data_IF_272354028384
#
_entry.id   IF_272354028384
#
_cell.length_a   1.000
_cell.length_b   1.000
_cell.length_c   1.000
_cell.angle_alpha   90.00
_cell.angle_beta   90.00
_cell.angle_gamma   90.00
#
_symmetry.space_group_name_H-M   'P 1'
#
loop_
_entity.id
_entity.type
_entity.pdbx_description
1 polymer ?
#
# COMPACT_ATOMS: atom_id res chain seq x y z
N UNK A 1 79.87 -7.00 39.16
CA UNK A 1 79.29 -8.06 38.36
C UNK A 1 77.77 -7.89 38.74
N UNK A 2 76.40 -7.33 38.75
CA UNK A 2 74.97 -7.87 38.86
C UNK A 2 74.01 -6.63 38.13
N UNK A 3 73.84 -6.65 36.84
CA UNK A 3 72.77 -5.56 36.26
C UNK A 3 71.35 -5.94 36.93
N UNK A 4 70.61 -5.04 37.27
CA UNK A 4 69.73 -4.74 37.89
C UNK A 4 68.29 -4.59 36.55
N UNK A 5 67.68 -5.97 36.26
CA UNK A 5 66.73 -5.73 35.23
C UNK A 5 65.41 -5.13 35.90
N UNK A 6 64.96 -3.72 35.09
CA UNK A 6 63.45 -3.08 35.45
C UNK A 6 62.26 -3.89 34.52
N UNK A 7 61.88 -4.80 34.84
CA UNK A 7 60.49 -5.14 34.05
C UNK A 7 59.22 -4.24 33.94
N UNK A 8 58.93 -3.64 32.59
CA UNK A 8 57.89 -3.37 33.00
C UNK A 8 56.58 -3.70 32.24
N UNK A 9 56.12 -4.16 33.34
CA UNK A 9 54.60 -4.64 32.88
C UNK A 9 53.46 -4.16 31.82
N UNK A 10 53.08 -4.23 31.02
CA UNK A 10 51.96 -3.61 29.98
C UNK A 10 50.94 -4.07 30.11
N UNK A 11 50.13 -3.49 30.87
CA UNK A 11 48.88 -4.12 31.01
C UNK A 11 47.72 -3.54 29.87
N UNK A 12 47.45 -4.44 28.91
CA UNK A 12 46.94 -4.33 27.86
C UNK A 12 45.55 -4.60 27.81
N UNK A 13 44.46 -3.60 27.91
CA UNK A 13 43.39 -2.78 28.89
C UNK A 13 42.31 -3.51 27.23
N UNK A 14 41.82 -4.66 27.25
CA UNK A 14 41.14 -5.22 26.16
C UNK A 14 39.62 -4.58 26.20
N UNK A 15 39.30 -3.78 25.64
CA UNK A 15 38.30 -2.81 25.65
C UNK A 15 37.46 -4.21 24.13
N UNK A 16 36.24 -4.48 25.42
CA UNK A 16 35.23 -5.51 24.28
C UNK A 16 34.37 -4.33 23.96
N UNK A 17 34.74 -4.33 22.36
CA UNK A 17 33.28 -3.50 21.65
C UNK A 17 32.08 -3.95 21.62
N UNK A 18 31.10 -3.74 21.95
CA UNK A 18 30.23 -4.78 22.15
C UNK A 18 29.19 -4.08 21.21
N UNK A 19 28.93 -5.48 20.21
CA UNK A 19 28.63 -5.15 18.80
C UNK A 19 27.03 -4.94 19.01
N UNK A 20 26.64 -3.91 18.57
CA UNK A 20 25.18 -3.58 18.78
C UNK A 20 24.27 -5.21 18.37
N UNK A 21 23.73 -5.32 19.05
CA UNK A 21 22.62 -6.18 19.15
C UNK A 21 21.85 -5.91 17.78
N UNK A 22 21.71 -6.67 16.30
CA UNK A 22 20.87 -6.45 15.56
C UNK A 22 19.41 -7.04 16.24
N UNK A 23 18.60 -6.00 16.29
CA UNK A 23 17.06 -6.81 16.74
C UNK A 23 16.75 -7.70 15.63
N UNK A 24 16.26 -8.20 16.33
CA UNK A 24 15.87 -9.71 15.68
C UNK A 24 14.59 -9.43 14.78
N UNK A 25 14.21 -9.42 13.66
CA UNK A 25 13.15 -9.44 12.92
C UNK A 25 11.67 -10.18 13.72
N UNK A 26 10.70 -10.45 14.13
CA UNK A 26 10.21 -10.62 15.04
C UNK A 26 9.25 -11.02 13.72
N UNK A 27 8.62 -12.29 13.24
CA UNK A 27 7.73 -12.75 12.39
C UNK A 27 6.23 -13.07 12.95
N UNK A 28 5.59 -11.91 12.62
CA UNK A 28 4.10 -12.11 12.82
C UNK A 28 3.55 -13.03 12.97
N UNK A 29 2.82 -13.40 14.16
CA UNK A 29 1.89 -14.77 14.27
C UNK A 29 0.44 -14.79 13.14
N UNK A 30 0.56 -16.35 12.34
CA UNK A 30 -0.80 -16.24 11.52
C UNK A 30 -1.71 -16.29 12.15
N UNK A 31 -2.90 -15.91 11.42
CA UNK A 31 -4.51 -15.68 11.89
C UNK A 31 -4.72 -14.39 12.41
N UNK A 32 -5.76 -14.48 12.89
CA UNK A 32 -6.70 -13.20 13.41
C UNK A 32 -5.98 -12.58 14.65
N UNK A 33 -6.07 -11.45 15.06
CA UNK A 33 -5.44 -11.15 16.66
C UNK A 33 -6.94 -10.83 17.38
N UNK A 34 -8.34 -10.66 16.51
CA UNK A 34 -9.40 -10.25 17.60
C UNK A 34 -10.10 -12.20 16.60
N UNK A 35 -10.73 -12.24 18.18
CA UNK A 35 -11.64 -13.15 17.67
C UNK A 35 -13.31 -13.13 16.87
N UNK A 36 -13.85 -11.97 17.19
CA UNK A 36 -15.09 -11.85 15.57
C UNK A 36 -14.00 -10.60 15.35
N UNK A 37 -15.15 -10.78 13.80
CA UNK A 37 -15.12 -9.84 13.00
C UNK A 37 -14.87 -8.38 13.46
N UNK A 38 -13.90 -7.18 12.72
CA UNK A 38 -13.78 -5.87 13.71
C UNK A 38 -15.06 -5.29 12.63
N UNK A 39 -15.64 -3.73 13.14
CA UNK A 39 -16.96 -3.29 12.51
C UNK A 39 -16.40 -3.05 11.16
N UNK A 40 -17.87 -3.04 10.03
CA UNK A 40 -17.80 -2.73 8.91
C UNK A 40 -17.88 -1.68 8.94
N UNK A 41 -17.14 -0.90 7.93
CA UNK A 41 -17.70 0.75 7.62
C UNK A 41 -19.06 1.02 6.78
N UNK A 42 -19.82 1.89 7.88
CA UNK A 42 -20.82 2.40 7.50
C UNK A 42 -21.24 2.52 5.58
N UNK A 43 -20.07 3.10 5.21
CA UNK A 43 -20.51 2.94 3.95
C UNK A 43 -20.33 2.05 3.22
N UNK A 44 -19.58 0.76 3.33
CA UNK A 44 -19.51 -0.47 2.85
C UNK A 44 -20.96 -1.00 2.73
N UNK A 45 -21.48 -0.92 4.20
CA UNK A 45 -22.55 -1.31 4.66
C UNK A 45 -24.12 -0.92 3.47
N UNK A 46 -23.80 0.11 3.22
CA UNK A 46 -24.93 1.15 2.58
C UNK A 46 -24.61 0.97 1.07
N UNK A 47 -23.21 1.04 0.48
CA UNK A 47 -23.33 0.12 -0.60
C UNK A 47 -23.85 -1.16 -0.96
N UNK A 48 -23.35 -1.79 -0.25
CA UNK A 48 -23.78 -3.32 -0.18
C UNK A 48 -25.08 -3.50 -0.06
N UNK A 49 -26.00 -2.57 0.79
CA UNK A 49 -27.10 -2.68 0.41
C UNK A 49 -28.20 -2.05 -0.37
N UNK A 50 -27.58 -0.91 -1.13
CA UNK A 50 -28.02 -0.41 -2.00
C UNK A 50 -27.64 -1.09 -3.49
N UNK A 51 -26.17 -2.18 -3.35
CA UNK A 51 -26.62 -3.28 -4.72
C UNK A 51 -27.56 -4.59 -4.72
N UNK A 52 -28.51 -4.57 -3.11
CA UNK A 52 -29.44 -5.50 -2.92
C UNK A 52 -28.57 -6.48 -2.49
N UNK A 53 -27.61 -6.75 -1.81
CA UNK A 53 -26.76 -7.71 -1.71
C UNK A 53 -26.53 -8.10 -0.64
N UNK A 54 -25.54 -9.03 0.26
CA UNK A 54 -25.03 -9.54 0.84
C UNK A 54 -23.14 -9.77 0.86
N UNK A 55 -22.69 -9.46 2.42
CA UNK A 55 -20.81 -9.53 2.29
C UNK A 55 -20.50 -11.29 1.64
N UNK A 56 -21.49 -12.33 2.07
CA UNK A 56 -21.34 -13.26 1.66
C UNK A 56 -21.50 -13.84 0.54
N UNK A 57 -22.74 -13.40 -0.21
CA UNK A 57 -22.91 -13.44 -1.30
C UNK A 57 -21.73 -12.58 -2.40
N UNK A 58 -21.28 -11.21 -2.10
CA UNK A 58 -20.32 -11.04 -2.87
C UNK A 58 -18.99 -11.61 -1.98
N UNK A 59 -18.61 -12.45 -1.38
CA UNK A 59 -17.13 -13.28 -0.81
C UNK A 59 -17.50 -14.66 -2.07
N UNK A 60 -18.26 -15.26 -1.89
CA UNK A 60 -18.92 -16.38 -2.54
C UNK A 60 -18.55 -15.62 -3.99
N UNK A 61 -18.68 -15.11 -4.57
CA UNK A 61 -19.21 -14.44 -6.24
C UNK A 61 -17.13 -14.25 -6.58
N UNK A 62 -17.13 -13.47 -5.64
CA UNK A 62 -15.20 -13.57 -5.91
C UNK A 62 -14.83 -14.53 -5.85
N UNK A 63 -14.52 -15.56 -4.79
CA UNK A 63 -14.48 -16.82 -4.69
C UNK A 63 -14.44 -17.73 -5.74
N UNK A 64 -15.29 -17.66 -6.77
CA UNK A 64 -16.00 -18.59 -7.70
C UNK A 64 -15.82 -18.41 -9.08
N UNK A 65 -15.56 -16.89 -9.11
CA UNK A 65 -14.81 -16.02 -10.28
C UNK A 65 -13.08 -16.49 -10.49
N UNK A 66 -12.38 -16.27 -9.34
CA UNK A 66 -11.13 -16.78 -8.77
C UNK A 66 -10.84 -18.47 -9.15
N UNK A 67 -11.96 -18.61 -8.68
CA UNK A 67 -11.68 -20.59 -8.92
C UNK A 67 -12.15 -21.00 -10.39
N UNK A 68 -12.72 -20.25 -11.11
CA UNK A 68 -12.92 -20.53 -12.42
C UNK A 68 -11.90 -20.19 -13.18
N UNK A 69 -11.42 -18.87 -13.04
CA UNK A 69 -10.40 -17.96 -13.93
C UNK A 69 -9.00 -18.76 -13.43
N UNK A 70 -8.54 -19.86 -14.72
CA UNK A 70 -7.25 -20.27 -14.36
C UNK A 70 -5.80 -19.48 -14.88
N UNK A 71 -6.28 -18.20 -15.61
CA UNK A 71 -5.25 -17.58 -16.62
C UNK A 71 -5.04 -16.44 -15.43
N UNK A 72 -6.36 -16.04 -15.04
CA UNK A 72 -5.92 -15.09 -13.65
C UNK A 72 -5.45 -15.77 -12.26
N UNK A 73 -5.53 -16.70 -11.72
CA UNK A 73 -4.59 -17.57 -10.83
C UNK A 73 -3.63 -17.30 -11.39
N UNK A 74 -2.69 -18.08 -12.63
CA UNK A 74 -1.42 -17.85 -13.20
C UNK A 74 -0.87 -16.81 -13.06
N UNK A 75 -1.57 -15.92 -13.63
CA UNK A 75 -1.22 -14.43 -13.64
C UNK A 75 -0.92 -13.75 -12.41
N UNK A 76 -1.64 -14.71 -11.70
CA UNK A 76 -1.43 -13.46 -10.18
C UNK A 76 -0.31 -14.52 -9.41
N UNK A 77 0.18 -15.51 -9.90
CA UNK A 77 1.26 -16.77 -9.48
C UNK A 77 2.24 -16.11 -9.47
N UNK A 78 2.52 -15.81 -10.93
CA UNK A 78 3.85 -15.40 -12.23
C UNK A 78 4.30 -14.09 -10.99
N UNK A 79 3.30 -12.91 -11.12
CA UNK A 79 3.48 -11.97 -10.95
C UNK A 79 3.96 -11.77 -9.51
N UNK A 80 3.13 -12.08 -8.40
CA UNK A 80 3.41 -12.82 -6.77
C UNK A 80 4.71 -13.07 -6.78
N UNK A 81 5.33 -14.18 -7.71
CA UNK A 81 6.54 -14.58 -7.56
C UNK A 81 7.97 -13.98 -8.20
N UNK A 82 7.31 -12.39 -9.02
CA UNK A 82 8.53 -11.54 -9.62
C UNK A 82 8.61 -10.89 -8.46
N UNK A 83 7.38 -10.36 -7.71
CA UNK A 83 7.57 -9.97 -6.34
C UNK A 83 8.20 -10.06 -5.32
N UNK A 84 8.42 -11.81 -4.95
CA UNK A 84 8.82 -12.00 -3.48
C UNK A 84 7.74 -12.39 -2.78
N UNK A 85 6.66 -12.13 -3.24
CA UNK A 85 5.41 -12.85 -2.27
C UNK A 85 4.52 -14.15 -2.53
N UNK A 86 3.99 -14.55 -1.68
CA UNK A 86 3.27 -15.67 -1.40
C UNK A 86 2.38 -15.12 -2.44
N UNK A 87 1.42 -16.17 -3.40
CA UNK A 87 0.34 -15.34 -3.55
C UNK A 87 -1.37 -15.18 -3.46
N UNK A 88 -1.28 -15.90 -2.31
CA UNK A 88 -2.66 -15.74 -1.50
C UNK A 88 -2.73 -13.98 -0.64
N UNK A 89 -1.08 -13.54 -0.95
CA UNK A 89 -1.48 -11.78 -0.27
C UNK A 89 -2.26 -11.44 -1.57
N UNK A 90 -2.06 -11.62 -2.53
CA UNK A 90 -2.71 -10.91 -3.86
C UNK A 90 -4.29 -11.49 -3.95
N UNK A 91 -4.48 -12.88 -3.46
CA UNK A 91 -5.67 -13.08 -2.88
C UNK A 91 -6.74 -12.29 -2.33
N UNK A 92 -6.08 -12.33 -1.37
CA UNK A 92 -6.33 -11.81 -0.27
C UNK A 92 -7.00 -9.85 -0.21
N UNK A 93 -6.12 -9.87 -1.04
CA UNK A 93 -6.45 -8.08 -1.56
C UNK A 93 -7.79 -8.20 -2.52
N UNK A 94 -7.62 -8.62 -3.43
CA UNK A 94 -9.04 -9.11 -4.50
C UNK A 94 -9.83 -9.43 -3.60
N UNK A 95 -10.08 -10.59 -3.50
CA UNK A 95 -11.07 -11.00 -1.96
C UNK A 95 -11.65 -9.99 -1.21
N UNK A 96 -10.82 -9.38 -0.63
CA UNK A 96 -11.64 -7.86 0.51
C UNK A 96 -12.08 -7.28 -0.42
N UNK A 97 -11.32 -6.61 -1.06
CA UNK A 97 -11.89 -5.37 -2.43
C UNK A 97 -13.13 -5.42 -2.82
N UNK A 98 -13.38 -7.22 -3.44
CA UNK A 98 -14.59 -7.26 -3.89
C UNK A 98 -15.79 -7.70 -2.88
N UNK A 99 -15.49 -7.74 -1.77
CA UNK A 99 -16.15 -8.64 -0.75
C UNK A 99 -16.76 -6.70 -0.14
N UNK A 100 -16.20 -5.77 -0.06
CA UNK A 100 -16.73 -5.03 0.91
C UNK A 100 -16.23 -3.69 0.11
N UNK A 101 -15.95 -3.27 -0.99
CA UNK A 101 -15.76 -2.23 -1.46
C UNK A 101 -16.69 -2.30 -2.83
N UNK A 102 -16.40 -2.95 -3.62
CA UNK A 102 -16.94 -3.13 -5.40
C UNK A 102 -17.21 -4.42 -5.19
N UNK A 103 -18.18 -4.64 -6.44
CA UNK A 103 -18.54 -5.97 -6.81
C UNK A 103 -17.92 -6.34 -7.91
N UNK A 104 -17.38 -7.56 -8.06
CA UNK A 104 -16.67 -8.56 -8.67
C UNK A 104 -16.75 -8.65 -10.54
N UNK A 105 -18.54 -8.16 -10.97
CA UNK A 105 -18.87 -8.21 -12.10
C UNK A 105 -19.19 -7.06 -12.81
N UNK A 106 -19.01 -5.54 -11.73
CA UNK A 106 -19.54 -4.63 -12.37
C UNK A 106 -18.09 -4.25 -12.36
N UNK A 107 -18.45 -3.31 -14.17
CA UNK A 107 -17.41 -2.55 -14.61
C UNK A 107 -16.34 -2.80 -15.89
N UNK A 108 -16.52 -3.92 -16.25
CA UNK A 108 -15.74 -4.07 -17.69
C UNK A 108 -16.71 -2.78 -18.52
N UNK A 109 -17.18 -2.93 -18.53
CA UNK A 109 -18.23 -1.89 -19.53
C UNK A 109 -17.60 -0.52 -18.62
N UNK A 110 -18.18 -0.04 -17.71
CA UNK A 110 -17.63 1.04 -16.75
C UNK A 110 -16.23 1.71 -16.96
N UNK A 111 -15.38 0.91 -16.80
CA UNK A 111 -13.35 1.05 -17.17
C UNK A 111 -13.11 1.22 -18.83
N UNK A 112 -14.72 1.03 -19.53
CA UNK A 112 -14.06 1.18 -21.00
C UNK A 112 -14.84 2.75 -20.72
N UNK A 113 -16.14 2.75 -20.57
CA UNK A 113 -16.67 4.50 -20.55
C UNK A 113 -15.63 5.09 -19.37
N UNK A 114 -15.14 5.13 -18.51
CA UNK A 114 -14.32 5.73 -17.53
C UNK A 114 -13.05 6.01 -18.43
N UNK A 115 -12.31 4.97 -19.15
CA UNK A 115 -11.23 4.82 -20.33
C UNK A 115 -11.50 6.26 -21.40
N UNK A 116 -12.40 5.93 -21.84
CA UNK A 116 -13.21 6.99 -22.98
C UNK A 116 -13.12 8.22 -22.13
N UNK A 117 -13.29 8.36 -21.06
CA UNK A 117 -13.08 9.54 -20.50
C UNK A 117 -12.11 10.68 -20.29
N UNK A 118 -10.95 9.56 -19.85
CA UNK A 118 -10.23 9.73 -19.79
C UNK A 118 -9.13 9.63 -20.50
N UNK A 119 -9.06 9.32 -22.36
CA UNK A 119 -8.21 9.82 -23.54
C UNK A 119 -8.88 10.79 -24.14
N UNK A 120 -9.31 11.65 -23.59
CA UNK A 120 -8.78 12.92 -23.91
C UNK A 120 -7.89 14.24 -23.84
N UNK A 121 -7.55 15.14 -24.70
CA UNK A 121 -6.70 15.35 -25.04
C UNK A 121 -6.17 16.59 -24.08
N UNK A 122 -7.12 16.77 -23.12
CA UNK A 122 -7.29 18.06 -22.04
C UNK A 122 -7.16 17.82 -21.16
N UNK A 123 -7.02 16.38 -20.39
CA UNK A 123 -7.20 15.99 -19.13
C UNK A 123 -5.55 15.90 -18.70
N UNK A 124 -5.52 16.78 -17.20
CA UNK A 124 -4.27 16.84 -16.51
C UNK A 124 -4.50 16.60 -14.47
N UNK A 125 -3.78 16.02 -14.22
CA UNK A 125 -3.71 15.78 -12.42
C UNK A 125 -3.98 17.64 -12.15
N UNK A 126 -5.01 18.02 -11.50
CA UNK A 126 -5.11 19.05 -10.60
C UNK A 126 -6.05 19.51 -9.91
N UNK A 127 -6.43 20.81 -9.26
CA UNK A 127 -7.24 21.23 -8.86
C UNK A 127 -7.61 22.62 -8.82
N UNK A 128 -8.67 23.26 -9.34
CA UNK A 128 -9.29 24.06 -9.54
C UNK A 128 -8.52 25.06 -10.10
N UNK A 129 -8.02 24.58 -11.40
CA UNK A 129 -7.35 24.85 -12.36
C UNK A 129 -5.83 25.18 -12.20
N UNK A 130 -5.41 24.65 -11.27
CA UNK A 130 -3.96 24.10 -10.82
C UNK A 130 -3.02 23.08 -11.21
N UNK A 131 -2.00 22.89 -12.01
CA UNK A 131 -1.81 21.58 -12.16
C UNK A 131 -1.33 20.82 -10.90
N UNK A 132 -1.11 19.59 -10.78
CA UNK A 132 -0.31 19.19 -9.36
C UNK A 132 1.00 19.16 -9.51
N UNK A 133 1.73 19.38 -10.65
CA UNK A 133 3.16 19.67 -10.73
C UNK A 133 3.21 21.59 -10.46
N UNK A 134 2.41 22.55 -10.91
CA UNK A 134 2.68 23.91 -10.49
C UNK A 134 2.07 23.51 -8.62
N UNK A 135 1.28 22.86 -8.23
CA UNK A 135 1.00 22.76 -6.56
C UNK A 135 1.90 22.67 -5.95
N UNK A 136 2.64 21.42 -6.32
CA UNK A 136 3.88 21.34 -5.18
C UNK A 136 5.35 21.97 -5.43
N UNK A 137 5.20 23.18 -6.12
CA UNK A 137 5.96 23.85 -5.91
C UNK A 137 6.36 25.11 -5.09
N UNK A 138 5.42 24.64 -4.20
CA UNK A 138 5.67 25.47 -2.84
C UNK A 138 6.12 25.53 -1.96
N UNK A 139 6.77 26.05 -1.28
CA UNK A 139 8.18 26.36 -0.43
C UNK A 139 7.42 25.33 0.80
N UNK A 140 6.33 25.18 1.09
CA UNK A 140 5.72 24.12 1.54
C UNK A 140 6.35 22.48 1.56
N UNK A 141 6.39 22.31 0.29
CA UNK A 141 7.05 21.07 0.00
C UNK A 141 8.09 21.24 -0.44
N UNK A 142 9.59 21.79 0.23
CA UNK A 142 10.68 22.69 0.28
C UNK A 142 11.10 20.90 0.68
N UNK A 143 11.04 20.27 2.38
CA UNK A 143 11.27 19.42 2.83
C UNK A 143 11.17 17.94 2.24
N UNK A 144 10.35 17.86 0.77
CA UNK A 144 9.81 16.73 -0.05
C UNK A 144 11.14 16.24 -1.41
N UNK A 145 12.03 17.77 -1.10
CA UNK A 145 13.24 17.78 -2.95
C UNK A 145 14.30 16.84 -2.99
N UNK A 146 14.23 16.25 -1.77
CA UNK A 146 15.39 15.45 -1.43
C UNK A 146 15.61 14.17 -1.78
N UNK A 147 14.04 13.43 -1.88
CA UNK A 147 13.46 12.54 -1.49
C UNK A 147 13.95 11.55 -2.71
N UNK A 148 14.57 10.35 -2.52
CA UNK A 148 15.22 10.02 -4.14
C UNK A 148 14.44 9.08 -4.55
N UNK A 149 13.10 8.31 -3.69
CA UNK A 149 12.07 7.48 -4.66
C UNK A 149 11.15 8.40 -4.91
N UNK A 150 10.13 7.87 -5.95
CA UNK A 150 8.71 8.00 -6.03
C UNK A 150 7.76 8.13 -4.67
N UNK A 151 8.27 6.97 -4.18
CA UNK A 151 7.38 6.15 -3.17
C UNK A 151 7.10 7.81 -1.82
N UNK A 152 8.92 7.58 -1.87
CA UNK A 152 9.24 8.65 -0.24
C UNK A 152 8.62 9.88 -0.56
N UNK A 153 9.10 10.52 -1.72
CA UNK A 153 8.51 11.98 -2.01
C UNK A 153 6.83 12.22 -2.51
N UNK A 154 6.10 11.00 -2.98
CA UNK A 154 4.53 11.38 -2.66
C UNK A 154 4.17 11.60 -1.41
N UNK A 155 4.76 10.35 -0.96
CA UNK A 155 4.01 10.09 0.51
C UNK A 155 4.64 11.85 1.56
N UNK A 156 5.73 12.39 1.38
CA UNK A 156 6.21 13.26 1.76
C UNK A 156 4.96 14.58 1.11
N UNK A 157 4.80 14.46 0.09
CA UNK A 157 3.71 15.16 -0.75
C UNK A 157 2.64 15.09 -0.31
N UNK A 158 2.21 13.64 0.38
CA UNK A 158 0.77 13.82 1.00
C UNK A 158 0.88 14.55 2.56
N UNK A 159 2.12 13.98 3.17
CA UNK A 159 1.97 14.28 4.85
C UNK A 159 2.19 15.81 4.70
N UNK A 160 2.56 16.98 3.79
CA UNK A 160 2.52 18.00 3.73
C UNK A 160 1.26 18.67 3.58
N UNK A 161 0.82 17.94 2.44
CA UNK A 161 -0.97 18.62 2.08
C UNK A 161 -2.33 18.15 3.13
N UNK A 162 -1.63 16.73 4.38
CA UNK A 162 -2.40 16.52 5.39
C UNK A 162 -2.13 17.71 6.82
N UNK A 163 -1.20 17.96 6.43
CA UNK A 163 -0.54 18.68 7.84
C UNK A 163 -1.23 20.21 7.01
N UNK A 164 -0.60 21.04 6.56
CA UNK A 164 -0.61 22.28 5.70
C UNK A 164 -2.01 23.11 5.16
N UNK A 165 -2.63 21.75 4.25
CA UNK A 165 -3.48 22.27 2.99
C UNK A 165 -5.33 21.71 3.60
N UNK A 166 -4.94 20.51 3.99
CA UNK A 166 -6.50 19.96 4.13
C UNK A 166 -7.21 20.64 5.04
N UNK A 167 -8.54 21.12 4.80
CA UNK A 167 -9.88 21.79 5.24
C UNK A 167 -9.07 23.15 5.95
N UNK A 168 -7.69 23.61 5.20
CA UNK A 168 -7.37 25.16 5.55
C UNK A 168 -7.73 25.94 4.68
N UNK A 169 -7.34 27.16 4.98
CA UNK A 169 -7.21 28.37 4.05
C UNK A 169 -5.46 28.84 4.06
N UNK A 170 -5.03 28.93 3.20
CA UNK A 170 -3.67 29.54 2.88
C UNK A 170 -3.95 30.31 1.48
N UNK A 171 -3.09 31.31 2.41
CA UNK A 171 -3.22 32.61 1.13
C UNK A 171 -4.34 33.51 0.45
N UNK A 172 -5.42 33.15 1.63
CA UNK A 172 -6.69 33.56 1.07
C UNK A 172 -7.45 32.36 0.40
N UNK A 173 -6.42 31.28 -0.21
CA UNK A 173 -7.45 30.39 -0.93
C UNK A 173 -8.05 29.14 0.04
N UNK A 174 -9.37 28.49 0.15
CA UNK A 174 -9.52 27.69 0.70
C UNK A 174 -9.53 25.86 0.23
N UNK A 175 -8.97 25.50 0.92
CA UNK A 175 -8.89 23.87 0.40
C UNK A 175 -9.74 22.94 1.18
N UNK A 176 -9.98 21.85 0.33
CA UNK A 176 -10.87 20.92 0.70
C UNK A 176 -10.70 20.17 1.90
N UNK A 177 -11.57 19.67 2.82
CA UNK A 177 -11.44 18.76 3.48
C UNK A 177 -11.39 17.18 3.34
N UNK A 178 -10.13 17.11 2.33
CA UNK A 178 -10.22 15.93 1.53
C UNK A 178 -8.97 15.19 1.35
N UNK A 179 -9.02 13.73 1.04
CA UNK A 179 -7.85 13.30 1.02
C UNK A 179 -6.72 13.94 -0.39
N UNK A 180 -5.33 13.98 -0.49
CA UNK A 180 -4.64 14.45 -1.73
C UNK A 180 -5.14 13.86 -2.86
N UNK A 181 -5.25 12.55 -2.69
CA UNK A 181 -5.20 11.50 -4.06
C UNK A 181 -6.85 12.39 -4.62
N UNK A 182 -7.75 11.96 -3.94
CA UNK A 182 -9.06 12.94 -4.14
C UNK A 182 -9.29 13.71 -4.42
N UNK A 183 -8.44 14.77 -4.03
CA UNK A 183 -8.27 16.55 -4.96
C UNK A 183 -7.59 16.79 -5.98
N UNK A 184 -6.21 16.34 -6.15
CA UNK A 184 -5.89 16.26 -7.30
C UNK A 184 -5.56 15.39 -7.99
N UNK A 185 -5.93 13.95 -7.91
CA UNK A 185 -5.57 12.79 -8.74
C UNK A 185 -6.82 12.20 -9.51
N UNK A 186 -8.21 12.48 -8.87
CA UNK A 186 -9.13 11.97 -9.67
C UNK A 186 -10.71 12.98 -9.55
N UNK A 187 -10.24 13.36 -11.14
CA UNK A 187 -11.27 14.77 -11.62
C UNK A 187 -12.46 14.70 -11.82
N UNK A 188 -12.74 13.17 -12.46
CA UNK A 188 -14.27 12.64 -13.57
C UNK A 188 -14.95 11.68 -12.01
N UNK A 189 -14.29 11.45 -11.05
CA UNK A 189 -14.83 10.05 -10.47
C UNK A 189 -14.22 9.89 -9.16
N UNK A 190 -14.24 11.29 -8.44
CA UNK A 190 -13.70 11.25 -6.89
C UNK A 190 -14.17 10.31 -5.89
N UNK A 191 -12.77 9.70 -5.49
CA UNK A 191 -12.87 8.09 -4.49
C UNK A 191 -12.23 7.03 -5.33
N UNK A 192 -12.30 7.13 -6.70
CA UNK A 192 -12.43 5.99 -7.48
C UNK A 192 -11.22 5.21 -8.14
N UNK A 193 -11.14 3.97 -7.80
CA UNK A 193 -9.50 3.29 -8.27
C UNK A 193 -10.22 2.18 -9.43
N UNK A 194 -9.12 1.40 -10.01
CA UNK A 194 -9.12 0.67 -11.51
C UNK A 194 -8.50 -1.07 -11.18
N UNK A 195 -9.36 -1.24 -12.50
CA UNK A 195 -8.67 -2.77 -12.12
C UNK A 195 -9.01 -3.30 -11.03
N UNK A 196 -8.90 -4.87 -11.61
CA UNK A 196 -9.41 -5.93 -10.24
C UNK A 196 -8.02 -5.60 -9.08
N UNK A 197 -7.25 -4.95 -8.79
CA UNK A 197 -6.63 -4.53 -7.68
C UNK A 197 -7.46 -3.72 -7.05
N UNK A 198 -7.77 -2.14 -7.97
CA UNK A 198 -8.48 -1.01 -7.52
C UNK A 198 -7.53 -0.39 -6.87
N UNK A 199 -6.44 0.06 -8.44
CA UNK A 199 -5.27 0.71 -7.87
C UNK A 199 -5.51 2.44 -8.01
N UNK A 200 -5.05 3.30 -7.50
CA UNK A 200 -5.45 4.59 -7.70
C UNK A 200 -4.22 5.40 -8.53
N UNK A 201 -4.67 6.64 -8.91
CA UNK A 201 -3.38 7.17 -9.86
C UNK A 201 -1.97 7.67 -8.72
N UNK A 202 -2.14 8.23 -7.29
CA UNK A 202 -1.41 8.09 -6.75
C UNK A 202 -0.47 7.30 -6.52
N UNK A 203 -1.22 6.64 -5.74
CA UNK A 203 -0.78 4.69 -5.54
C UNK A 203 0.33 4.35 -6.56
N UNK A 204 0.01 4.36 -7.82
CA UNK A 204 0.90 3.91 -8.89
C UNK A 204 1.88 4.95 -9.20
N UNK A 205 2.07 6.18 -8.96
CA UNK A 205 3.29 6.90 -9.25
C UNK A 205 3.59 6.70 -7.92
N UNK A 206 3.73 6.61 -6.97
CA UNK A 206 4.03 6.22 -5.38
C UNK A 206 5.22 4.53 -6.15
N UNK A 207 4.63 3.95 -6.60
CA UNK A 207 5.41 2.44 -6.25
C UNK A 207 6.29 2.15 -8.12
N UNK A 208 6.10 3.17 -9.08
CA UNK A 208 6.71 3.53 -10.40
C UNK A 208 8.04 2.50 -10.27
N UNK A 209 8.36 3.14 -9.23
CA UNK A 209 9.97 2.74 -9.53
C UNK A 209 10.43 1.18 -9.31
N UNK A 210 9.48 0.43 -8.07
CA UNK A 210 9.27 -0.83 -7.71
C UNK A 210 9.02 -1.66 -9.02
N UNK A 211 7.96 -0.98 -9.53
CA UNK A 211 6.96 -1.57 -10.97
C UNK A 211 8.24 -1.33 -12.30
N UNK A 212 9.04 -0.18 -12.49
CA UNK A 212 9.93 -0.19 -13.69
C UNK A 212 10.41 -1.10 -13.45
N UNK A 213 11.53 -1.49 -12.35
CA UNK A 213 12.56 -2.13 -11.95
C UNK A 213 11.98 -3.43 -12.34
N UNK A 214 11.11 -4.30 -11.27
CA UNK A 214 11.03 -5.56 -11.02
C UNK A 214 9.86 -5.94 -12.76
N UNK A 215 9.19 -5.27 -12.76
CA UNK A 215 7.67 -5.89 -14.26
C UNK A 215 8.34 -5.47 -15.26
N UNK A 216 9.77 -3.90 -15.78
CA UNK A 216 10.07 -3.24 -16.62
C UNK A 216 9.44 -2.29 -17.38
N UNK A 217 8.20 -2.29 -16.82
CA UNK A 217 7.12 -1.36 -17.44
C UNK A 217 7.64 0.31 -16.91
N UNK A 218 7.17 1.02 -18.05
CA UNK A 218 8.13 2.52 -17.95
C UNK A 218 7.32 2.75 -16.98
N UNK A 219 8.10 4.21 -16.33
CA UNK A 219 7.99 4.47 -14.87
C UNK A 219 7.09 6.01 -15.48
N UNK A 220 6.12 6.17 -14.48
CA UNK A 220 4.95 7.37 -14.21
C UNK A 220 5.24 8.60 -14.22
N UNK A 221 4.58 9.40 -14.83
CA UNK A 221 4.85 10.68 -14.70
C UNK A 221 3.78 11.54 -14.08
N UNK A 222 4.01 12.38 -13.30
CA UNK A 222 2.48 13.19 -12.94
C UNK A 222 1.63 14.19 -14.08
N UNK A 223 3.03 14.88 -14.88
CA UNK A 223 2.57 15.58 -16.20
C UNK A 223 2.08 14.50 -17.16
N UNK A 224 1.71 13.40 -17.17
CA UNK A 224 1.45 12.83 -18.20
C UNK A 224 0.33 11.65 -17.09
N UNK A 225 -0.80 12.41 -17.24
CA UNK A 225 -2.08 11.64 -16.52
C UNK A 225 -2.59 10.51 -16.91
N UNK A 226 -3.03 10.82 -18.79
CA UNK A 226 -3.35 9.59 -19.36
C UNK A 226 -2.32 8.70 -19.53
N UNK A 227 -1.15 8.66 -19.26
CA UNK A 227 0.02 7.14 -19.12
C UNK A 227 0.04 6.35 -17.85
N UNK A 228 -0.26 7.30 -16.66
CA UNK A 228 -0.84 6.86 -15.74
C UNK A 228 -2.15 6.32 -15.49
N UNK A 229 -3.44 6.67 -16.11
CA UNK A 229 -4.87 5.81 -15.80
C UNK A 229 -4.54 5.01 -16.93
N UNK A 230 -3.59 4.74 -18.22
CA UNK A 230 -3.62 3.63 -18.84
C UNK A 230 -2.75 2.26 -18.17
N UNK A 231 -1.92 2.78 -17.65
CA UNK A 231 -1.05 1.05 -16.51
C UNK A 231 -2.04 1.53 -15.73
N UNK A 232 -3.25 1.95 -14.81
CA UNK A 232 -3.54 1.19 -13.91
C UNK A 232 -5.15 0.93 -14.21
N UNK A 233 -5.42 0.69 -15.37
CA UNK A 233 -6.88 0.33 -16.17
C UNK A 233 -6.27 -1.39 -16.85
N UNK A 234 -5.26 -1.12 -17.76
CA UNK A 234 -4.36 -2.09 -17.66
C UNK A 234 -4.60 -3.57 -16.72
N UNK A 235 -5.10 -4.29 -16.98
CA UNK A 235 -5.03 -5.83 -16.12
C UNK A 235 -4.04 -5.98 -16.16
N UNK A 236 -2.84 -6.08 -16.66
CA UNK A 236 -1.58 -6.86 -16.35
C UNK A 236 -0.60 -5.90 -15.95
N UNK A 237 -0.80 -4.24 -16.02
CA UNK A 237 0.55 -3.72 -15.17
C UNK A 237 -0.49 -3.43 -13.95
N UNK A 238 -2.12 -3.60 -13.87
CA UNK A 238 -2.57 -3.44 -12.51
C UNK A 238 -2.00 -4.16 -11.50
N UNK A 239 -2.12 -5.48 -11.63
CA UNK A 239 -1.91 -6.55 -11.29
C UNK A 239 -0.13 -6.52 -10.67
N UNK A 240 0.83 -5.60 -11.15
CA UNK A 240 2.42 -5.65 -11.01
C UNK A 240 1.93 -4.48 -9.84
N UNK A 241 1.22 -2.87 -10.08
CA UNK A 241 0.85 -2.30 -8.84
C UNK A 241 0.37 -2.81 -7.94
N UNK A 242 -0.11 -4.06 -7.88
CA UNK A 242 -1.03 -4.35 -6.93
C UNK A 242 0.10 -5.46 -5.78
N UNK A 243 0.48 -6.17 -6.51
CA UNK A 243 1.89 -6.93 -6.19
C UNK A 243 3.38 -6.32 -5.31
N UNK A 244 3.31 -5.04 -6.05
CA UNK A 244 4.25 -3.54 -5.42
C UNK A 244 3.81 -3.28 -4.27
N UNK A 245 2.19 -3.06 -4.06
CA UNK A 245 1.81 -2.39 -2.98
C UNK A 245 2.07 -3.53 -2.00
N UNK A 246 1.82 -4.49 -2.12
CA UNK A 246 1.98 -5.62 -1.21
C UNK A 246 3.31 -5.74 -0.26
N UNK A 247 4.32 -6.15 -1.73
CA UNK A 247 5.73 -6.10 -1.66
C UNK A 247 6.57 -5.29 -0.63
N UNK A 248 5.83 -4.14 -0.70
CA UNK A 248 5.84 -2.56 -0.23
C UNK A 248 5.83 -2.62 1.13
N UNK A 249 4.71 -2.72 1.20
CA UNK A 249 3.81 -3.63 2.83
C UNK A 249 4.58 -4.17 3.46
N UNK A 250 4.92 -5.23 3.20
CA UNK A 250 6.04 -6.53 4.05
C UNK A 250 7.43 -6.09 4.19
N UNK A 251 8.00 -4.93 3.11
CA UNK A 251 9.13 -4.24 3.14
C UNK A 251 9.39 -3.23 4.10
N UNK A 252 8.43 -2.37 4.26
CA UNK A 252 8.61 -0.98 5.46
C UNK A 252 8.62 -1.69 6.68
N UNK A 253 7.39 -2.79 7.07
CA UNK A 253 7.23 -3.24 8.73
C UNK A 253 7.99 -4.01 8.99
N UNK A 254 9.05 -4.97 7.59
CA UNK A 254 10.18 -5.70 8.15
C UNK A 254 11.56 -4.67 8.87
N UNK A 255 11.55 -3.52 8.12
CA UNK A 255 12.49 -2.52 8.17
C UNK A 255 12.45 -1.36 8.88
N UNK A 256 11.49 -0.91 9.55
CA UNK A 256 10.65 0.10 10.30
C UNK A 256 10.32 -0.36 11.22
N UNK A 257 9.44 -1.60 11.45
CA UNK A 257 8.92 -1.87 12.17
C UNK A 257 9.53 -3.43 13.43
N UNK A 258 10.45 -3.62 12.80
CA UNK A 258 10.96 -4.90 12.82
C UNK A 258 10.34 -5.76 12.79
N UNK A 259 9.27 -6.44 12.21
CA UNK A 259 8.44 -7.10 12.50
C UNK A 259 8.00 -7.53 11.03
N UNK A 260 8.10 -9.19 10.93
CA UNK A 260 7.72 -9.43 9.40
C UNK A 260 6.37 -9.82 9.08
N UNK A 261 5.60 -9.37 8.41
CA UNK A 261 4.29 -9.91 8.19
C UNK A 261 3.96 -10.86 6.73
N UNK A 262 5.41 -11.62 6.51
CA UNK A 262 5.13 -12.04 4.94
C UNK A 262 4.03 -13.77 5.43
N UNK A 263 3.87 -13.99 6.39
CA UNK A 263 3.36 -15.18 6.72
C UNK A 263 1.64 -15.07 7.30
N UNK A 264 1.26 -13.74 7.13
CA UNK A 264 0.01 -12.82 7.63
C UNK A 264 -0.99 -12.20 6.44
N UNK A 265 -1.59 -12.89 5.38
CA UNK A 265 -2.14 -12.46 5.16
C UNK A 265 -3.21 -11.41 4.78
N UNK A 266 -3.84 -11.36 6.43
CA UNK A 266 -4.91 -10.56 7.04
C UNK A 266 -4.05 -9.44 6.93
N UNK A 267 -2.98 -9.12 7.38
CA UNK A 267 -2.35 -7.45 7.60
C UNK A 267 -2.17 -7.08 6.31
N UNK A 268 -1.44 -8.00 5.60
CA UNK A 268 -1.40 -7.36 4.20
C UNK A 268 -2.54 -6.92 3.43
N UNK A 269 -3.60 -7.65 3.95
CA UNK A 269 -4.86 -7.09 3.16
C UNK A 269 -5.69 -5.61 3.80
N UNK A 270 -5.12 -6.05 4.85
CA UNK A 270 -5.34 -4.78 6.07
C UNK A 270 -4.92 -3.30 5.54
N UNK A 271 -3.70 -3.41 5.23
CA UNK A 271 -2.91 -2.63 4.67
C UNK A 271 -3.12 -2.08 3.25
N UNK A 272 -3.30 -3.09 2.29
CA UNK A 272 -3.65 -2.94 1.19
C UNK A 272 -5.36 -2.03 1.44
N UNK A 273 -5.80 -2.03 1.66
CA UNK A 273 -7.55 -1.42 1.89
C UNK A 273 -7.15 -0.36 3.04
N UNK A 274 -6.38 -0.12 4.08
CA UNK A 274 -6.12 0.88 4.77
C UNK A 274 -4.78 1.87 4.38
N UNK A 275 -4.28 1.54 3.50
CA UNK A 275 -3.35 2.64 2.65
C UNK A 275 -1.92 2.38 3.97
N UNK A 276 -1.07 3.66 3.75
CA UNK A 276 0.01 4.07 4.36
C UNK A 276 0.89 2.92 5.11
N UNK A 277 1.40 2.29 4.74
CA UNK A 277 2.30 0.76 5.40
C UNK A 277 3.46 1.79 5.68
N UNK A 278 4.17 2.55 5.65
CA UNK A 278 5.01 3.47 6.05
C UNK A 278 4.93 4.07 7.61
N UNK A 279 3.77 4.90 7.61
CA UNK A 279 3.65 5.80 8.53
C UNK A 279 2.75 4.60 9.98
N UNK A 280 2.49 3.74 9.28
CA UNK A 280 1.67 2.45 10.33
C UNK A 280 2.78 1.75 11.12
N UNK A 281 3.76 1.47 9.92
CA UNK A 281 5.04 0.77 10.70
C UNK A 281 5.79 1.35 11.40
N UNK A 282 5.68 2.86 11.35
CA UNK A 282 6.60 3.86 12.34
C UNK A 282 6.42 4.11 13.19
N UNK A 283 4.74 4.15 13.78
CA UNK A 283 3.60 4.16 14.88
C UNK A 283 3.61 2.98 15.48
N UNK A 284 3.92 1.79 14.95
CA UNK A 284 4.03 0.55 15.12
C UNK A 284 5.45 0.33 16.10
N UNK A 285 6.57 0.53 15.47
CA UNK A 285 8.30 0.33 16.04
C UNK A 285 8.16 1.53 17.15
N UNK A 286 7.22 2.79 17.25
CA UNK A 286 6.83 4.04 18.75
C UNK A 286 6.44 3.07 19.66
N UNK A 287 5.27 2.21 19.32
CA UNK A 287 4.75 1.64 20.62
C UNK A 287 5.40 0.23 21.29
N UNK A 288 6.64 -0.20 19.76
CA UNK A 288 7.66 -1.46 21.04
C UNK A 288 8.72 -0.72 21.02
N UNK A 289 8.98 0.50 21.40
CA UNK A 289 10.10 1.17 21.55
C UNK A 289 10.24 1.28 23.16
N UNK A 290 9.44 0.93 24.02
CA UNK A 290 9.53 0.28 25.45
C UNK A 290 9.66 -0.94 25.60
N UNK A 291 9.88 -1.53 24.74
CA UNK A 291 10.08 -3.09 24.97
C UNK A 291 8.75 -3.96 24.89
N UNK A 292 7.24 -3.46 25.38
CA UNK A 292 6.38 -3.94 25.11
C UNK A 292 6.17 -4.90 23.33
N UNK A 293 6.31 -5.86 23.48
CA UNK A 293 5.16 -6.91 21.74
C UNK A 293 3.99 -6.21 21.62
N UNK A 294 3.88 -5.15 20.86
CA UNK A 294 2.87 -4.73 20.02
C UNK A 294 2.69 -5.80 18.35
N UNK A 295 1.86 -6.25 18.48
CA UNK A 295 1.76 -6.84 16.98
C UNK A 295 0.42 -5.84 16.02
N UNK A 296 0.77 -6.05 14.93
CA UNK A 296 0.47 -5.23 13.72
C UNK A 296 -1.27 -6.06 14.06
N UNK A 297 -2.76 -5.62 13.70
CA UNK A 297 -3.80 -6.01 13.76
C UNK A 297 -4.66 -5.73 12.58
N UNK A 298 -5.43 -6.98 12.75
CA UNK A 298 -6.11 -6.86 11.16
C UNK A 298 -7.60 -5.59 11.18
N UNK A 299 -7.90 -5.27 9.92
CA UNK A 299 -9.08 -5.04 10.10
C UNK A 299 -10.32 -6.09 9.64
N UNK A 300 -11.46 -5.18 9.90
CA UNK A 300 -12.62 -6.22 9.19
C UNK A 300 -12.10 -6.97 7.17
N UNK A 301 -11.50 -6.40 6.75
CA UNK A 301 -11.09 -6.75 5.40
C UNK A 301 -10.20 -7.87 5.90
N UNK A 302 -8.87 -7.36 6.26
CA UNK A 302 -7.98 -8.33 6.47
C UNK A 302 -8.59 -9.91 7.45
N UNK A 303 -9.21 -9.64 8.27
CA UNK A 303 -9.72 -10.56 9.72
C UNK A 303 -10.54 -11.78 8.11
N UNK A 304 -11.21 -11.28 7.13
CA UNK A 304 -12.22 -12.12 6.36
C UNK A 304 -10.96 -12.73 5.61
N UNK A 305 -9.93 -12.44 5.48
CA UNK A 305 -8.91 -13.00 4.63
C UNK A 305 -7.88 -13.72 5.62
N UNK A 306 -7.75 -14.08 6.87
CA UNK A 306 -7.49 -14.90 7.90
C UNK A 306 -8.48 -16.19 8.13
N UNK A 307 -9.78 -15.58 8.41
CA UNK A 307 -10.71 -16.41 8.48
C UNK A 307 -11.01 -17.56 7.34
N UNK A 308 -11.02 -16.99 6.22
CA UNK A 308 -11.25 -17.71 5.00
C UNK A 308 -10.11 -18.49 4.26
N UNK A 309 -8.57 -18.40 5.34
CA UNK A 309 -7.12 -18.68 4.43
C UNK A 309 -7.19 -19.92 3.72
N UNK A 310 -7.51 -21.37 4.19
CA UNK A 310 -7.48 -22.40 4.06
C UNK A 310 -8.28 -22.33 2.44
N UNK A 311 -9.78 -21.73 2.41
CA UNK A 311 -10.72 -22.02 1.37
C UNK A 311 -9.83 -20.80 -0.01
N UNK A 312 -9.33 -19.85 0.72
CA UNK A 312 -8.35 -18.74 -0.40
C UNK A 312 -7.26 -19.72 -1.12
N UNK A 313 -6.49 -19.99 -0.39
CA UNK A 313 -5.22 -21.23 -0.60
C UNK A 313 -5.24 -22.07 -1.58
N UNK A 314 -6.88 -22.64 -1.57
CA UNK A 314 -7.09 -23.83 -2.32
C UNK A 314 -7.48 -23.45 -4.02
N UNK A 315 -7.25 -21.73 -4.02
CA UNK A 315 -7.39 -21.42 -5.09
C UNK A 315 -6.22 -21.74 -6.27
N UNK A 316 -4.79 -21.85 -5.33
CA UNK A 316 -3.44 -21.83 -6.32
C UNK A 316 -2.79 -23.17 -6.28
#
# INVERSE_FOLDING_TARGET
MRLTACLFAIATLCFAVAKPAVAEIRMVPEGNRHAEQPDVPGASVRRTRAGRTSFDAKYEKVRDLLASDRNLIAKITQISAAYGIAPIHMIGAIVGEHTYNVDAYDRLQAYYVKAAAYAGNSFHFGYNGESIGEFVQRSQFGACADKKTSYALWSCREAVWEREFRGRVVVGKAFPNNRFSAVFFQPFFAGQTFGLGQINPLTALKLTDMVSRVSGYPRLDESNAASVYAAIMDPDVSLAYMAASIRHSIDVYRSIAGVDISNNPGITATLYNVGNPDGRATALAAKNADGEVHWPEENYYGWLVNDRRAELEALL
#
